data_IF_040470213976
#
_entry.id   IF_040470213976
#
_cell.length_a   1.000
_cell.length_b   1.000
_cell.length_c   1.000
_cell.angle_alpha   90.00
_cell.angle_beta   90.00
_cell.angle_gamma   90.00
#
_symmetry.space_group_name_H-M   'P 1'
#
loop_
_entity.id
_entity.type
_entity.pdbx_description
1 polymer ?
#
# COMPACT_ATOMS: atom_id res chain seq x y z
N UNK A 1 19.70 -15.31 -20.28
CA UNK A 1 18.96 -15.70 -18.82
C UNK A 1 19.19 -14.68 -17.99
N UNK A 2 20.61 -14.87 -17.68
CA UNK A 2 21.12 -14.29 -16.40
C UNK A 2 21.43 -12.45 -16.63
N UNK A 3 21.93 -11.98 -17.67
CA UNK A 3 21.58 -10.31 -17.92
C UNK A 3 20.38 -10.03 -17.84
N UNK A 4 19.88 -10.46 -18.30
CA UNK A 4 18.39 -9.96 -18.35
C UNK A 4 17.81 -9.49 -16.71
N UNK A 5 17.98 -10.88 -15.96
CA UNK A 5 17.60 -10.61 -14.41
C UNK A 5 18.52 -9.92 -14.04
N UNK A 6 19.70 -9.01 -14.16
CA UNK A 6 20.54 -8.15 -13.40
C UNK A 6 19.74 -6.86 -14.07
N UNK A 7 19.82 -6.68 -15.44
CA UNK A 7 19.28 -5.39 -16.51
C UNK A 7 17.51 -4.66 -15.54
N UNK A 8 16.87 -6.23 -15.24
CA UNK A 8 16.02 -5.47 -14.36
C UNK A 8 15.73 -5.20 -12.80
N UNK A 9 17.07 -5.80 -12.27
CA UNK A 9 17.00 -5.44 -11.41
C UNK A 9 17.71 -4.05 -10.58
N UNK A 10 18.71 -4.13 -11.30
CA UNK A 10 19.34 -2.57 -12.06
C UNK A 10 17.94 -1.34 -11.55
N UNK A 11 17.23 -1.42 -12.76
CA UNK A 11 16.54 -0.61 -13.46
C UNK A 11 15.19 -0.75 -12.47
N UNK A 12 15.34 -1.60 -11.39
CA UNK A 12 14.23 -1.75 -10.40
C UNK A 12 15.04 -0.53 -9.24
N UNK A 13 15.94 -0.99 -8.97
CA UNK A 13 16.73 -0.62 -7.88
C UNK A 13 16.78 0.91 -7.95
N UNK A 14 17.11 1.53 -9.84
CA UNK A 14 17.53 3.11 -9.78
C UNK A 14 15.65 3.59 -9.81
N UNK A 15 14.79 2.78 -10.28
CA UNK A 15 13.53 3.27 -9.57
C UNK A 15 13.20 3.79 -8.23
N UNK A 16 13.43 2.44 -6.76
CA UNK A 16 13.39 2.98 -5.81
C UNK A 16 14.20 3.90 -5.03
N UNK A 17 15.37 3.92 -5.64
CA UNK A 17 16.38 4.82 -5.28
C UNK A 17 15.69 6.20 -5.72
N UNK A 18 16.01 6.17 -6.45
CA UNK A 18 15.13 8.08 -6.86
C UNK A 18 13.30 8.40 -6.92
N UNK A 19 12.79 7.03 -5.90
CA UNK A 19 11.69 7.61 -5.21
C UNK A 19 11.51 8.34 -3.86
N UNK A 20 12.77 6.73 -2.91
CA UNK A 20 13.31 7.13 -1.89
C UNK A 20 14.18 8.33 -1.89
N UNK A 21 15.09 9.12 -2.88
CA UNK A 21 15.32 10.45 -2.42
C UNK A 21 14.95 11.78 -2.79
N UNK A 22 13.40 11.43 -3.59
CA UNK A 22 12.18 11.92 -3.80
C UNK A 22 11.12 12.61 -2.44
N UNK A 23 11.32 11.23 -1.76
CA UNK A 23 10.81 11.06 -0.24
C UNK A 23 11.64 11.77 1.17
N UNK A 24 13.02 11.43 0.66
CA UNK A 24 13.60 11.69 1.60
C UNK A 24 13.94 13.11 2.31
N UNK A 25 13.39 13.78 3.33
CA UNK A 25 13.64 15.25 3.56
C UNK A 25 12.21 15.80 3.70
N UNK A 26 11.05 14.86 3.07
CA UNK A 26 10.08 15.29 3.37
C UNK A 26 8.72 14.91 4.97
N UNK A 27 9.61 14.50 5.28
CA UNK A 27 9.36 13.86 6.92
C UNK A 27 9.97 13.86 7.83
N UNK A 28 9.91 15.05 8.98
CA UNK A 28 10.56 14.78 10.20
C UNK A 28 9.24 14.04 11.00
N UNK A 29 9.96 12.77 11.80
CA UNK A 29 8.32 12.18 12.65
C UNK A 29 7.67 13.46 13.56
N UNK A 30 6.58 13.41 13.47
CA UNK A 30 5.65 14.10 14.23
C UNK A 30 5.83 13.15 15.91
N UNK A 31 5.99 14.01 16.73
CA UNK A 31 5.54 13.07 17.64
C UNK A 31 4.16 13.67 18.10
N UNK A 32 3.68 12.58 18.37
CA UNK A 32 2.66 12.58 18.90
C UNK A 32 2.30 13.38 20.12
N UNK A 33 1.21 14.43 20.15
CA UNK A 33 1.47 15.63 21.02
C UNK A 33 0.17 15.64 21.99
N UNK A 34 -0.41 14.19 22.28
CA UNK A 34 -1.39 13.69 23.39
C UNK A 34 -1.12 12.87 24.36
N UNK A 35 -1.89 12.23 25.31
CA UNK A 35 -1.95 11.57 26.10
C UNK A 35 -2.39 10.21 25.32
N UNK A 36 -1.83 8.93 25.43
CA UNK A 36 -2.09 7.69 25.17
C UNK A 36 -2.63 7.04 26.13
N UNK A 37 -3.39 5.86 25.79
CA UNK A 37 -3.71 4.78 26.18
C UNK A 37 -2.68 3.62 26.13
N UNK A 38 -1.67 3.43 27.47
CA UNK A 38 -0.53 2.51 27.11
C UNK A 38 -0.62 1.11 26.67
N UNK A 39 -1.81 1.04 27.03
CA UNK A 39 -2.18 -0.91 27.57
C UNK A 39 -2.78 -1.36 26.15
N UNK A 40 -3.64 -0.21 24.85
CA UNK A 40 -4.39 -0.05 24.03
C UNK A 40 -3.41 -0.03 22.98
N UNK A 41 -4.03 -1.20 22.23
CA UNK A 41 -4.06 -1.25 19.93
C UNK A 41 -5.09 -1.29 19.97
N UNK A 42 -4.88 -0.49 18.73
CA UNK A 42 -6.06 -0.04 17.83
C UNK A 42 -5.51 -0.80 15.98
N UNK A 43 -6.18 -1.59 15.63
CA UNK A 43 -6.62 -1.98 14.41
C UNK A 43 -7.32 -1.46 13.78
N UNK A 44 -6.16 -1.21 12.33
CA UNK A 44 -6.69 -1.08 10.94
C UNK A 44 -6.40 -1.70 10.48
N UNK A 45 -7.85 -2.59 9.46
CA UNK A 45 -7.89 -3.71 8.29
C UNK A 45 -8.38 -3.12 7.44
N UNK A 46 -7.15 -4.03 6.50
CA UNK A 46 -7.44 -3.53 5.06
C UNK A 46 -7.82 -5.16 4.46
N UNK A 47 -8.75 -5.59 3.86
CA UNK A 47 -8.31 -6.73 2.74
C UNK A 47 -8.85 -6.36 1.57
N UNK A 48 -8.92 -7.31 0.49
CA UNK A 48 -9.22 -7.30 -1.24
C UNK A 48 -9.31 -5.53 -1.51
N UNK A 49 -7.98 -4.88 -1.28
CA UNK A 49 -8.43 -3.76 -1.85
C UNK A 49 -8.18 -3.42 -3.30
N UNK A 50 -7.31 -4.33 -3.74
CA UNK A 50 -7.10 -4.48 -5.15
C UNK A 50 -7.02 -2.98 -5.85
N UNK A 51 -6.13 -2.37 -5.43
CA UNK A 51 -6.13 -1.25 -6.18
C UNK A 51 -5.00 -1.38 -7.73
N UNK A 52 -5.66 -0.73 -8.62
CA UNK A 52 -5.02 -1.38 -10.16
C UNK A 52 -5.94 -2.05 -10.71
N UNK A 53 -7.60 -2.37 -10.21
CA UNK A 53 -8.30 -3.05 -10.80
C UNK A 53 -9.50 -2.05 -11.95
N UNK A 54 -9.68 -2.00 -12.74
CA UNK A 54 -10.83 -1.35 -13.71
C UNK A 54 -11.81 -2.26 -13.86
N UNK A 55 -12.90 -1.74 -13.53
CA UNK A 55 -14.28 -1.87 -13.54
C UNK A 55 -15.22 -0.78 -13.83
N UNK A 56 -15.92 -1.17 -15.21
CA UNK A 56 -16.91 0.00 -15.11
C UNK A 56 -18.51 -1.01 -14.52
N UNK A 57 -19.05 0.47 -14.33
CA UNK A 57 -20.34 0.24 -14.00
C UNK A 57 -21.39 -0.77 -14.98
N UNK A 58 -21.61 -0.43 -16.66
CA UNK A 58 -22.53 -1.00 -17.44
C UNK A 58 -22.14 -2.62 -17.66
N UNK A 59 -20.91 -2.79 -17.08
CA UNK A 59 -20.29 -4.26 -16.97
C UNK A 59 -20.59 -5.36 -15.77
N UNK A 60 -20.35 -4.59 -14.77
CA UNK A 60 -20.52 -5.28 -13.37
C UNK A 60 -21.81 -5.33 -12.86
N UNK A 61 -22.64 -4.19 -13.43
CA UNK A 61 -23.96 -4.41 -12.29
C UNK A 61 -23.61 -3.28 -11.26
N UNK A 62 -22.69 -2.94 -10.98
CA UNK A 62 -22.02 -1.83 -9.73
C UNK A 62 -21.50 -0.98 -9.70
N UNK A 63 -20.53 -0.43 -9.14
CA UNK A 63 -19.28 1.02 -9.38
C UNK A 63 -18.95 0.91 -10.70
N UNK A 64 -18.10 1.98 -11.14
CA UNK A 64 -17.19 2.00 -11.73
C UNK A 64 -16.16 2.02 -10.23
N UNK A 65 -14.64 1.27 -11.27
CA UNK A 65 -13.58 0.89 -10.00
C UNK A 65 -12.26 1.62 -10.84
N UNK A 66 -11.58 2.36 -10.44
CA UNK A 66 -9.88 2.56 -10.68
C UNK A 66 -9.27 2.94 -9.49
N UNK A 67 -7.72 2.99 -10.42
CA UNK A 67 -7.09 3.46 -9.42
C UNK A 67 -6.95 4.70 -8.72
N UNK A 68 -8.07 6.30 -9.30
CA UNK A 68 -8.36 6.85 -8.66
C UNK A 68 -9.30 6.82 -8.13
N UNK A 69 -10.25 6.14 -7.87
CA UNK A 69 -11.55 5.93 -7.23
C UNK A 69 -11.17 5.13 -6.08
N UNK A 70 -10.47 3.55 -6.29
CA UNK A 70 -10.00 3.56 -5.20
C UNK A 70 -8.81 4.29 -4.53
N UNK A 71 -8.39 4.71 -4.50
CA UNK A 71 -7.25 5.68 -3.41
C UNK A 71 -8.03 6.66 -2.83
N UNK A 72 -8.95 7.54 -3.44
CA UNK A 72 -10.10 7.96 -2.96
C UNK A 72 -10.87 7.21 -1.64
N UNK A 73 -11.58 6.14 -1.77
CA UNK A 73 -11.73 5.47 -0.78
C UNK A 73 -11.04 4.99 0.09
N UNK A 74 -9.70 4.44 0.11
CA UNK A 74 -9.03 3.62 1.14
C UNK A 74 -8.63 5.27 1.62
N UNK A 75 -8.21 6.20 0.99
CA UNK A 75 -8.09 7.56 1.89
C UNK A 75 -9.01 7.81 2.73
N UNK A 76 -10.33 8.28 2.26
CA UNK A 76 -11.59 8.84 3.32
C UNK A 76 -11.51 7.51 3.69
N UNK A 77 -11.80 6.10 3.96
CA UNK A 77 -11.70 5.03 5.24
C UNK A 77 -11.12 5.18 6.27
N UNK A 78 -9.82 5.21 5.67
CA UNK A 78 -8.54 5.30 7.00
C UNK A 78 -9.00 6.48 7.63
N UNK A 79 -8.86 8.02 6.86
CA UNK A 79 -9.35 8.98 7.76
C UNK A 79 -10.56 8.95 8.59
N UNK A 80 -11.80 8.32 8.42
CA UNK A 80 -12.62 8.07 9.19
C UNK A 80 -12.63 7.05 10.26
N UNK A 81 -11.85 6.19 10.14
CA UNK A 81 -11.12 5.22 11.14
C UNK A 81 -10.21 6.06 12.16
N UNK A 82 -9.49 6.74 11.59
CA UNK A 82 -8.08 7.43 12.58
C UNK A 82 -8.97 8.63 13.47
N UNK A 83 -10.09 9.05 12.58
CA UNK A 83 -10.80 9.95 13.54
C UNK A 83 -11.88 9.53 14.41
N UNK A 84 -12.33 8.65 14.27
CA UNK A 84 -12.82 7.83 15.82
C UNK A 84 -12.50 6.49 16.22
N UNK A 85 -11.30 6.42 16.06
CA UNK A 85 -9.75 5.39 16.64
C UNK A 85 -9.72 6.11 18.50
N UNK A 86 -10.25 5.34 19.28
CA UNK A 86 -9.36 5.39 20.36
C UNK A 86 -7.91 6.42 20.57
N UNK A 87 -7.30 7.05 21.24
CA UNK A 87 -5.83 7.49 21.74
C UNK A 87 -5.23 6.24 22.10
N UNK A 88 -4.80 5.20 21.60
CA UNK A 88 -3.89 4.03 21.84
C UNK A 88 -2.70 4.40 21.18
N UNK A 89 -1.98 3.95 22.02
CA UNK A 89 -0.14 3.69 22.06
C UNK A 89 0.21 3.33 20.85
N UNK A 90 -0.55 2.31 20.42
CA UNK A 90 -0.23 1.46 19.36
C UNK A 90 -1.16 1.43 18.16
N UNK A 91 -1.19 1.74 16.94
CA UNK A 91 -1.79 1.67 15.63
C UNK A 91 -1.29 0.60 14.84
N UNK A 92 -2.07 -0.59 14.49
CA UNK A 92 -1.88 -1.77 13.78
C UNK A 92 -2.17 -1.67 12.42
N UNK A 93 -1.75 -1.73 12.07
CA UNK A 93 -1.91 -1.70 9.71
C UNK A 93 -1.92 -3.02 9.71
N UNK A 94 -3.06 -3.47 9.28
CA UNK A 94 -3.26 -5.08 8.78
C UNK A 94 -3.41 -5.18 7.62
N UNK A 95 -2.68 -5.44 6.50
CA UNK A 95 -3.46 -5.51 5.37
C UNK A 95 -3.26 -7.38 4.80
N UNK A 96 -4.48 -7.88 5.14
CA UNK A 96 -4.86 -9.06 4.93
C UNK A 96 -4.61 -10.13 3.71
N UNK A 97 -3.84 -8.92 2.90
CA UNK A 97 -3.57 -9.20 1.30
C UNK A 97 -4.32 -8.81 0.29
N UNK A 98 -4.04 -9.31 -1.29
CA UNK A 98 -4.67 -8.90 -2.28
C UNK A 98 -4.62 -7.32 -1.99
N UNK A 99 -4.17 -6.43 -1.50
CA UNK A 99 -3.53 -5.01 -1.97
C UNK A 99 -3.80 -4.12 -3.26
N UNK A 100 -2.89 -5.16 -3.93
CA UNK A 100 -2.37 -4.94 -5.67
C UNK A 100 -3.69 -5.93 -6.54
N UNK A 101 -4.24 -5.17 -7.17
CA UNK A 101 -5.00 -6.39 -8.22
C UNK A 101 -4.01 -7.28 -9.06
N UNK A 102 -3.07 -6.67 -9.34
CA UNK A 102 -1.68 -7.12 -10.75
C UNK A 102 -0.74 -7.56 -9.70
N UNK A 103 0.45 -8.73 -9.83
CA UNK A 103 1.88 -9.14 -9.46
C UNK A 103 2.30 -8.69 -10.07
N UNK A 104 2.48 -8.09 -11.30
CA UNK A 104 3.47 -8.07 -12.36
C UNK A 104 2.92 -7.68 -13.33
N UNK A 105 3.54 -6.96 -14.81
CA UNK A 105 3.34 -6.50 -16.02
C UNK A 105 1.94 -7.66 -16.74
N UNK A 106 1.94 -8.71 -16.65
CA UNK A 106 1.30 -9.91 -17.61
C UNK A 106 -0.06 -9.67 -17.41
N UNK A 107 -0.63 -8.82 -16.21
CA UNK A 107 -1.94 -8.51 -15.97
C UNK A 107 -2.69 -9.86 -15.89
N UNK A 108 -2.21 -10.55 -15.34
CA UNK A 108 -2.61 -12.29 -14.86
C UNK A 108 -2.73 -12.42 -13.38
N UNK A 109 -3.69 -13.21 -12.97
CA UNK A 109 -3.21 -13.91 -11.76
C UNK A 109 -2.06 -14.65 -11.86
N UNK A 110 -1.64 -14.79 -10.73
CA UNK A 110 -0.45 -15.78 -10.69
C UNK A 110 -0.46 -16.84 -10.62
N UNK A 111 -1.91 -17.72 -10.45
CA UNK A 111 -1.33 -19.17 -10.22
C UNK A 111 -2.26 -19.57 -11.69
N UNK A 112 -3.78 -19.11 -11.81
CA UNK A 112 -4.66 -19.51 -12.67
C UNK A 112 -4.85 -18.93 -13.82
N UNK A 113 -3.47 -17.87 -13.97
CA UNK A 113 -3.13 -16.85 -15.31
C UNK A 113 -4.09 -16.60 -15.94
N UNK A 114 -5.73 -16.37 -15.51
CA UNK A 114 -6.82 -15.86 -16.09
C UNK A 114 -6.45 -14.22 -15.84
N UNK A 115 -6.72 -13.80 -17.10
CA UNK A 115 -6.67 -12.12 -17.55
C UNK A 115 -7.22 -11.53 -16.45
N UNK A 116 -6.58 -10.43 -15.98
CA UNK A 116 -7.35 -9.34 -15.20
C UNK A 116 -6.93 -7.92 -15.91
N UNK A 117 -8.37 -7.15 -15.66
CA UNK A 117 -8.97 -6.14 -16.17
C UNK A 117 -8.35 -4.96 -15.23
N UNK A 118 -7.13 -4.07 -15.73
CA UNK A 118 -6.04 -2.90 -14.68
C UNK A 118 -6.24 -1.30 -15.46
N UNK A 119 -6.23 -0.73 -14.36
CA UNK A 119 -5.81 0.58 -14.55
C UNK A 119 -4.41 0.87 -14.64
N UNK A 120 -3.99 1.32 -15.36
CA UNK A 120 -2.14 1.49 -15.88
C UNK A 120 -1.42 0.47 -16.21
N UNK A 121 -0.14 1.16 -15.65
CA UNK A 121 0.70 0.60 -16.03
C UNK A 121 1.78 -0.22 -14.40
N UNK A 122 1.72 -1.31 -14.86
CA UNK A 122 2.16 -2.25 -13.29
C UNK A 122 3.00 -1.06 -12.41
N UNK A 123 4.34 -0.51 -12.85
CA UNK A 123 5.04 0.66 -12.43
C UNK A 123 4.49 2.03 -11.50
N UNK A 124 2.94 2.13 -12.48
CA UNK A 124 1.97 2.84 -11.85
C UNK A 124 1.42 2.91 -10.69
N UNK A 125 1.12 1.51 -10.89
CA UNK A 125 0.16 0.75 -9.60
C UNK A 125 1.06 0.92 -8.51
N UNK A 126 2.11 0.08 -8.68
CA UNK A 126 3.31 0.13 -7.15
C UNK A 126 3.94 1.48 -6.96
N UNK A 127 4.18 2.65 -7.56
CA UNK A 127 4.31 3.78 -7.02
C UNK A 127 3.14 4.10 -6.58
N UNK A 128 1.98 4.27 -7.01
CA UNK A 128 0.35 4.46 -6.21
C UNK A 128 0.23 3.95 -4.63
N UNK A 129 0.62 2.59 -4.59
CA UNK A 129 0.39 2.13 -3.84
C UNK A 129 1.02 2.35 -2.62
N UNK A 130 2.64 2.57 -2.56
CA UNK A 130 3.59 3.06 -1.97
C UNK A 130 3.35 4.07 -1.13
N UNK A 131 2.79 5.25 -2.42
CA UNK A 131 2.30 6.54 -1.74
C UNK A 131 0.80 6.36 -0.53
N UNK A 132 0.24 5.20 -1.02
CA UNK A 132 -0.88 5.13 -0.75
C UNK A 132 -0.37 4.75 0.99
N UNK A 133 0.33 3.60 1.00
CA UNK A 133 0.53 2.53 2.65
C UNK A 133 1.40 4.07 3.47
N UNK A 134 2.07 4.34 2.71
CA UNK A 134 2.87 5.52 3.07
C UNK A 134 2.29 6.56 3.95
N UNK A 135 1.61 7.26 3.14
CA UNK A 135 0.25 8.44 3.87
C UNK A 135 -0.51 7.91 4.90
N UNK A 136 -1.02 6.41 4.66
CA UNK A 136 -1.83 5.66 5.90
C UNK A 136 -1.07 5.92 7.33
N UNK A 137 0.28 5.08 6.86
CA UNK A 137 1.27 5.40 8.41
C UNK A 137 1.42 6.70 9.26
N UNK A 138 1.75 7.50 8.26
CA UNK A 138 2.04 8.93 8.58
C UNK A 138 0.57 9.05 9.29
N UNK A 139 -0.27 9.48 8.65
CA UNK A 139 -1.33 9.75 9.27
C UNK A 139 -2.05 8.77 10.93
N UNK A 140 -1.56 7.64 10.75
CA UNK A 140 -1.57 6.64 12.13
C UNK A 140 -0.69 7.12 13.44
N UNK A 141 0.84 7.66 12.96
CA UNK A 141 1.92 8.23 13.66
C UNK A 141 1.20 9.70 13.91
N UNK A 142 0.49 10.49 13.44
CA UNK A 142 0.17 11.40 14.10
C UNK A 142 -0.90 11.13 15.32
N UNK A 143 -1.62 9.70 14.80
CA UNK A 143 -2.59 9.19 16.08
C UNK A 143 -2.38 9.02 17.44
N UNK A 144 -1.36 7.13 16.95
CA UNK A 144 -0.75 7.05 17.84
C UNK A 144 1.17 7.06 18.25
N UNK A 145 1.89 6.83 19.31
CA UNK A 145 2.87 6.68 19.47
C UNK A 145 3.51 5.74 18.80
N UNK A 146 3.40 4.75 18.17
CA UNK A 146 3.92 3.54 17.75
C UNK A 146 3.07 2.82 16.18
N UNK A 147 3.46 3.05 15.00
CA UNK A 147 2.97 1.91 14.28
C UNK A 147 3.39 0.67 13.63
N UNK A 148 2.73 -0.54 14.15
CA UNK A 148 2.97 -1.78 13.31
C UNK A 148 2.27 -1.49 12.17
N UNK A 149 2.96 -2.20 11.17
CA UNK A 149 2.66 -2.81 10.06
C UNK A 149 2.49 -4.81 9.49
N UNK A 150 1.60 -5.11 9.31
CA UNK A 150 1.51 -6.73 9.04
C UNK A 150 0.85 -6.60 7.63
N UNK A 151 2.22 -6.75 6.92
CA UNK A 151 1.40 -7.21 5.09
C UNK A 151 1.46 -8.42 4.62
N UNK A 152 0.03 -9.06 4.79
CA UNK A 152 0.24 -10.30 4.50
C UNK A 152 0.41 -10.46 2.60
N UNK A 153 0.78 -11.65 2.35
CA UNK A 153 0.35 -11.61 0.95
C UNK A 153 -0.52 -12.38 0.26
N UNK A 154 -1.37 -11.69 -0.92
CA UNK A 154 -1.99 -12.10 -1.58
C UNK A 154 -2.16 -12.74 -2.24
N UNK A 155 -3.63 -14.13 -3.05
CA UNK A 155 -2.84 -14.49 -4.00
C UNK A 155 -3.03 -13.69 -5.67
N UNK A 156 -3.72 -12.24 -5.53
CA UNK A 156 -3.26 -11.81 -6.83
C UNK A 156 -1.83 -10.86 -7.12
N UNK A 157 -1.10 -10.87 -5.26
CA UNK A 157 -0.36 -9.76 -5.64
C UNK A 157 0.80 -10.35 -4.73
N UNK A 158 1.37 -11.97 -4.81
CA UNK A 158 2.71 -12.27 -3.95
C UNK A 158 3.69 -11.97 -3.68
N UNK A 159 3.95 -11.28 -5.27
CA UNK A 159 5.31 -10.99 -5.30
C UNK A 159 5.17 -9.41 -5.32
N UNK A 160 4.33 -8.42 -5.59
CA UNK A 160 4.15 -7.01 -5.37
C UNK A 160 3.81 -6.29 -3.76
N UNK A 161 3.38 -7.69 -2.95
CA UNK A 161 3.25 -7.40 -1.18
C UNK A 161 4.80 -7.38 -0.93
N UNK A 162 5.99 -8.42 -1.23
CA UNK A 162 7.45 -8.12 -0.89
C UNK A 162 7.85 -6.92 -1.54
N UNK A 163 7.99 -6.25 -2.70
CA UNK A 163 8.45 -4.84 -2.92
C UNK A 163 7.62 -3.74 -2.17
N UNK A 164 6.35 -3.75 -1.65
CA UNK A 164 5.66 -3.08 -1.17
C UNK A 164 5.71 -3.03 0.62
N UNK A 165 6.75 -4.07 1.20
CA UNK A 165 7.55 -4.33 1.88
C UNK A 165 8.81 -3.68 2.04
N UNK A 166 9.47 -4.08 1.04
CA UNK A 166 10.81 -3.54 1.22
C UNK A 166 10.99 -1.73 1.06
N UNK A 167 9.87 -1.69 -0.23
CA UNK A 167 9.66 -0.03 -0.22
C UNK A 167 9.28 0.77 1.45
N UNK A 168 8.44 0.19 2.06
CA UNK A 168 7.77 0.59 3.75
C UNK A 168 9.53 0.30 4.82
N UNK A 169 10.30 -0.64 4.42
CA UNK A 169 11.02 -0.77 5.30
C UNK A 169 12.36 0.25 4.70
N UNK A 170 12.72 0.89 3.91
CA UNK A 170 13.52 1.68 3.35
C UNK A 170 12.61 3.66 4.07
N UNK A 171 11.54 2.96 3.69
CA UNK A 171 10.97 4.70 4.33
C UNK A 171 11.09 4.68 5.57
N UNK A 172 11.08 3.71 6.97
CA UNK A 172 10.74 3.57 7.75
C UNK A 172 11.63 3.13 8.93
N UNK A 173 12.73 2.59 8.21
CA UNK A 173 13.99 1.53 9.27
C UNK A 173 15.14 2.44 9.03
N UNK A 174 15.61 3.64 8.35
CA UNK A 174 16.45 4.64 8.13
C UNK A 174 17.36 5.58 8.99
#
# INVERSE_FOLDING_TARGET
QEPEKVAITEMVREVVDGFVEKLQGRHSPRKHKGSVVEDLLCSYIIGDHHLGMLAHSDETMGDDYDVSISKDLLTKATQRLISVAPDAKVGLLLNLGDFLHINDSTSTTPASKHLLDSDGRYGKTIREASILIRNMILAMLDKHEEVWVINVRGNHDPDASLWLNEVMRLFFES
#
